data_IF_534825159223
#
_entry.id   IF_534825159223
#
_cell.length_a   1.000
_cell.length_b   1.000
_cell.length_c   1.000
_cell.angle_alpha   90.00
_cell.angle_beta   90.00
_cell.angle_gamma   90.00
#
_symmetry.space_group_name_H-M   'P 1'
#
loop_
_entity.id
_entity.type
_entity.pdbx_description
1 polymer ?
#
# COMPACT_ATOMS: atom_id res chain seq x y z
N UNK A 1 -13.75 8.53 -17.23
CA UNK A 1 -12.13 8.46 -17.49
C UNK A 1 -11.26 8.33 -16.72
N UNK A 2 -11.53 9.18 -15.36
CA UNK A 2 -11.13 8.91 -14.04
C UNK A 2 -10.85 7.37 -13.48
N UNK A 3 -11.32 6.52 -14.15
CA UNK A 3 -11.29 4.86 -13.52
C UNK A 3 -10.00 4.64 -14.18
N UNK A 4 -9.69 4.76 -15.59
CA UNK A 4 -8.74 4.65 -15.80
C UNK A 4 -7.29 4.85 -15.44
N UNK A 5 -7.60 6.21 -15.44
CA UNK A 5 -6.07 7.29 -14.45
C UNK A 5 -5.96 6.32 -13.24
N UNK A 6 -6.31 6.27 -12.48
CA UNK A 6 -6.45 4.95 -11.13
C UNK A 6 -5.80 3.95 -11.51
N UNK A 7 -6.48 3.52 -11.89
CA UNK A 7 -6.09 2.18 -12.67
C UNK A 7 -4.24 1.93 -12.95
N UNK A 8 -3.94 2.86 -13.94
CA UNK A 8 -2.59 3.37 -14.56
C UNK A 8 -2.00 3.92 -13.68
N UNK A 9 -2.08 4.51 -12.61
CA UNK A 9 -1.00 5.05 -11.48
C UNK A 9 -1.17 3.92 -10.41
N UNK A 10 -1.87 2.88 -9.99
CA UNK A 10 -1.50 1.82 -9.51
C UNK A 10 -0.74 0.78 -10.10
N UNK A 11 -0.79 0.93 -11.18
CA UNK A 11 0.02 -0.23 -12.20
C UNK A 11 1.49 0.42 -12.04
N UNK A 12 1.24 1.72 -12.20
CA UNK A 12 3.32 2.23 -12.01
C UNK A 12 3.80 1.97 -10.68
N UNK A 13 2.86 2.38 -10.27
CA UNK A 13 3.54 2.41 -8.58
C UNK A 13 4.03 1.14 -8.10
N UNK A 14 2.76 0.46 -8.17
CA UNK A 14 3.10 -1.24 -7.80
C UNK A 14 3.95 -1.88 -8.39
N UNK A 15 3.81 -2.17 -9.63
CA UNK A 15 4.91 -2.14 -10.55
C UNK A 15 6.40 -1.84 -10.03
N UNK A 16 6.69 -0.11 -9.97
CA UNK A 16 7.79 0.16 -9.92
C UNK A 16 8.37 -0.19 -8.43
N UNK A 17 7.34 -0.67 -7.67
CA UNK A 17 8.02 -1.10 -5.90
C UNK A 17 8.45 -2.82 -6.29
N UNK A 18 7.44 -3.01 -7.20
CA UNK A 18 8.15 -4.75 -7.86
C UNK A 18 9.86 -4.79 -8.64
N UNK A 19 9.54 -3.90 -9.20
CA UNK A 19 10.98 -4.18 -9.97
C UNK A 19 12.41 -3.71 -8.86
N UNK A 20 11.91 -2.34 -7.79
CA UNK A 20 12.93 -2.06 -6.72
C UNK A 20 12.87 -3.15 -6.02
N UNK A 21 11.90 -3.60 -5.62
CA UNK A 21 11.87 -5.10 -4.74
C UNK A 21 13.48 -5.77 -5.42
N UNK A 22 13.54 -6.25 -7.02
CA UNK A 22 14.14 -6.98 -7.35
C UNK A 22 15.87 -6.62 -7.69
N UNK A 23 15.58 -4.92 -7.30
CA UNK A 23 16.74 -4.47 -7.91
C UNK A 23 17.58 -4.21 -6.35
N UNK A 24 17.10 -4.11 -5.71
CA UNK A 24 17.54 -3.43 -4.01
C UNK A 24 17.45 -4.43 -3.06
N UNK A 25 16.99 -4.86 -3.30
CA UNK A 25 16.26 -5.75 -1.59
C UNK A 25 17.39 -7.37 -1.94
N UNK A 26 17.75 -7.52 -0.51
CA UNK A 26 18.70 -8.54 -0.64
C UNK A 26 17.48 -9.79 -0.32
N UNK A 27 18.40 -11.28 -0.68
CA UNK A 27 17.63 -12.23 -1.80
C UNK A 27 16.45 -12.89 -0.19
N UNK A 28 16.93 -12.88 0.59
CA UNK A 28 15.95 -13.37 2.14
C UNK A 28 14.53 -12.45 2.37
N UNK A 29 14.52 -11.20 1.37
CA UNK A 29 13.38 -10.51 1.81
C UNK A 29 12.03 -10.49 0.81
N UNK A 30 12.53 -10.87 -0.37
CA UNK A 30 12.12 -10.98 -1.41
C UNK A 30 10.56 -11.12 -1.50
N UNK A 31 10.08 -12.09 -0.53
CA UNK A 31 9.00 -13.12 -0.12
C UNK A 31 8.18 -12.58 0.37
N UNK A 32 8.45 -11.70 1.77
CA UNK A 32 7.84 -10.79 2.16
C UNK A 32 7.13 -9.76 1.36
N UNK A 33 8.68 -9.01 0.82
CA UNK A 33 8.50 -7.51 0.09
C UNK A 33 7.61 -7.76 -0.82
N UNK A 34 7.44 -9.03 -1.82
CA UNK A 34 6.42 -9.41 -3.04
C UNK A 34 4.87 -9.49 -2.32
N UNK A 35 4.84 -10.12 -1.26
CA UNK A 35 3.63 -10.04 -0.59
C UNK A 35 3.18 -8.72 0.16
N UNK A 36 3.69 -8.30 0.75
CA UNK A 36 3.61 -7.23 1.37
C UNK A 36 3.03 -5.89 -0.28
N UNK A 37 3.69 -6.30 -1.43
CA UNK A 37 3.33 -5.24 -2.51
C UNK A 37 2.12 -5.82 -2.98
N UNK A 38 1.97 -6.81 -3.49
CA UNK A 38 0.43 -7.65 -3.70
C UNK A 38 -0.82 -7.41 -2.69
N UNK A 39 -0.67 -7.80 -1.53
CA UNK A 39 -1.46 -7.23 -0.54
C UNK A 39 -1.88 -5.47 -0.69
N UNK A 40 -0.84 -4.85 -0.65
CA UNK A 40 -1.45 -3.22 -0.92
C UNK A 40 -2.02 -2.96 -2.18
N UNK A 41 -1.60 -3.59 -3.65
CA UNK A 41 -1.97 -3.66 -4.81
C UNK A 41 -4.14 -4.37 -4.52
N UNK A 42 -4.06 -5.42 -3.95
CA UNK A 42 -5.95 -5.61 -3.09
C UNK A 42 -6.48 -4.76 -2.37
N UNK A 43 -5.60 -4.26 -1.48
CA UNK A 43 -6.09 -3.37 -0.90
C UNK A 43 -6.65 -2.05 -1.53
N UNK A 44 -5.63 -1.38 -2.38
CA UNK A 44 -6.00 -0.16 -3.15
C UNK A 44 -7.11 -0.52 -4.41
N UNK A 45 -7.27 -2.02 -4.62
CA UNK A 45 -8.32 -1.85 -5.94
C UNK A 45 -9.62 -2.22 -5.07
N UNK A 46 -9.39 -2.25 -3.11
CA UNK A 46 -10.93 -2.24 -3.23
C UNK A 46 -11.10 -1.42 -2.36
N UNK A 47 -9.97 -0.31 -2.34
CA UNK A 47 -10.29 1.30 -1.98
C UNK A 47 -11.20 1.98 -3.40
N UNK A 48 -10.32 1.77 -4.46
CA UNK A 48 -11.27 2.12 -5.76
C UNK A 48 -12.40 1.60 -6.19
N UNK A 49 -12.25 0.56 -5.54
CA UNK A 49 -14.37 0.05 -5.80
C UNK A 49 -14.81 0.39 -4.79
N UNK A 50 -14.89 0.94 -3.30
CA UNK A 50 -15.50 1.36 -2.44
C UNK A 50 -15.92 2.57 -2.66
N UNK A 51 -14.83 3.78 -3.58
CA UNK A 51 -14.97 5.05 -3.88
C UNK A 51 -16.25 4.91 -4.80
N UNK A 52 -16.39 3.67 -5.72
CA UNK A 52 -17.66 4.13 -6.60
C UNK A 52 -19.17 4.13 -5.58
N UNK A 53 -18.81 2.68 -4.87
CA UNK A 53 -20.02 2.58 -3.97
C UNK A 53 -20.49 3.56 -3.17
N UNK A 54 -19.34 4.02 -2.09
CA UNK A 54 -19.71 4.97 -1.02
C UNK A 54 -18.84 5.85 -0.88
N UNK A 55 -18.37 7.00 -1.66
CA UNK A 55 -17.45 7.95 -1.14
C UNK A 55 -17.33 8.40 0.21
N UNK A 56 -18.59 8.50 0.99
CA UNK A 56 -17.95 8.66 2.18
C UNK A 56 -17.18 7.69 3.16
N UNK A 57 -17.19 6.16 2.89
CA UNK A 57 -16.62 5.59 3.40
C UNK A 57 -15.49 5.67 2.92
N UNK A 58 -15.01 5.71 1.24
CA UNK A 58 -13.46 5.84 1.35
C UNK A 58 -12.76 6.63 1.82
N UNK A 59 -13.32 8.06 2.27
CA UNK A 59 -12.71 8.99 3.14
C UNK A 59 -11.98 8.47 3.94
N UNK A 60 -13.47 7.72 4.93
CA UNK A 60 -13.31 7.50 6.12
C UNK A 60 -11.57 5.98 6.58
N UNK A 61 -12.40 5.22 5.47
CA UNK A 61 -11.28 4.03 5.25
C UNK A 61 -9.63 4.58 5.05
N UNK A 62 -9.59 5.21 4.06
CA UNK A 62 -8.68 5.94 3.66
C UNK A 62 -7.83 6.63 4.47
N UNK A 63 -8.42 7.78 5.31
CA UNK A 63 -8.11 8.60 6.48
C UNK A 63 -7.82 7.58 7.86
N UNK A 64 -8.46 6.74 7.96
CA UNK A 64 -7.80 5.34 8.76
C UNK A 64 -6.77 4.76 8.54
N UNK A 65 -6.58 4.68 7.50
CA UNK A 65 -5.30 3.50 6.97
C UNK A 65 -4.00 4.58 7.33
N UNK A 66 -4.13 5.90 6.69
CA UNK A 66 -3.45 7.06 6.20
C UNK A 66 -2.94 7.47 7.90
N UNK A 67 -3.92 7.64 9.23
CA UNK A 67 -3.76 7.48 10.68
C UNK A 67 -2.72 6.42 11.00
N UNK A 68 -3.56 5.24 10.91
CA UNK A 68 -2.51 3.44 11.14
C UNK A 68 -1.05 4.28 10.97
N UNK A 69 -0.93 4.12 9.57
CA UNK A 69 0.41 4.27 8.43
C UNK A 69 1.54 4.91 9.23
N UNK A 70 0.82 6.58 9.57
CA UNK A 70 1.40 7.49 10.13
C UNK A 70 2.01 6.74 11.68
N UNK A 71 0.83 6.26 12.71
CA UNK A 71 1.25 6.38 14.00
C UNK A 71 2.41 5.16 14.13
N UNK A 72 2.01 4.12 12.95
CA UNK A 72 2.92 3.00 12.78
C UNK A 72 4.28 3.44 12.77
N UNK A 73 4.53 4.85 11.78
CA UNK A 73 5.73 4.85 11.55
C UNK A 73 6.96 5.55 12.42
N UNK A 74 5.84 6.73 13.20
CA UNK A 74 6.70 6.57 14.71
C UNK A 74 6.53 6.18 15.89
N UNK A 75 5.65 4.80 16.05
CA UNK A 75 5.28 4.14 17.15
C UNK A 75 6.69 3.15 16.93
N UNK A 76 6.94 2.94 15.57
CA UNK A 76 7.53 1.84 15.13
C UNK A 76 8.69 1.50 16.33
N UNK A 77 9.99 2.36 16.47
CA UNK A 77 10.78 2.50 17.44
C UNK A 77 10.81 2.69 19.16
N UNK A 78 9.57 2.17 19.49
CA UNK A 78 8.87 2.47 20.49
C UNK A 78 8.23 0.99 21.08
N UNK A 79 7.25 0.96 19.80
CA UNK A 79 6.90 -0.85 19.95
C UNK A 79 8.02 -1.97 19.59
N UNK A 80 8.51 -1.33 18.53
CA UNK A 80 9.76 -2.65 18.38
C UNK A 80 10.92 -2.30 18.61
N UNK A 81 11.64 -2.44 19.94
CA UNK A 81 12.67 -1.33 20.24
C UNK A 81 13.93 -2.40 19.47
N UNK A 82 14.63 -2.21 18.37
CA UNK A 82 15.65 -2.52 17.84
C UNK A 82 16.49 -2.67 19.09
N UNK A 83 17.09 -4.41 19.20
CA UNK A 83 17.62 -4.67 20.12
C UNK A 83 18.94 -5.32 18.86
#
# INVERSE_FOLDING_TARGET
MEKRIFSWIGLVIFGGMLIQTFLQLKSSYFMEASLFIAFSAVVYAALLMLKKKNFSGYLITTGAIAAAAVIMIFLYPVILPAH
#
